data_IF_554137134421
#
_entry.id   IF_554137134421
#
_cell.length_a   1.000
_cell.length_b   1.000
_cell.length_c   1.000
_cell.angle_alpha   90.00
_cell.angle_beta   90.00
_cell.angle_gamma   90.00
#
_symmetry.space_group_name_H-M   'P 1'
#
loop_
_entity.id
_entity.type
_entity.pdbx_description
1 polymer ?
#
# COMPACT_ATOMS: atom_id res chain seq x y z
N UNK A 1 17.05 10.20 -9.71
CA UNK A 1 17.16 10.46 -8.57
C UNK A 1 15.80 10.59 -7.78
N UNK A 2 15.41 11.89 -8.17
CA UNK A 2 13.78 12.53 -7.23
C UNK A 2 12.67 11.49 -7.00
N UNK A 3 12.53 10.70 -8.43
CA UNK A 3 11.45 9.51 -8.51
C UNK A 3 11.75 8.77 -7.46
N UNK A 4 12.78 8.17 -7.48
CA UNK A 4 13.87 6.75 -6.49
C UNK A 4 13.73 7.07 -5.63
N UNK A 5 13.39 8.23 -4.74
CA UNK A 5 13.26 8.41 -3.34
C UNK A 5 12.42 8.64 -2.82
N UNK A 6 11.39 8.77 -3.80
CA UNK A 6 9.67 8.83 -3.89
C UNK A 6 9.43 7.65 -3.26
N UNK A 7 9.76 6.38 -4.24
CA UNK A 7 9.44 5.01 -4.12
C UNK A 7 9.57 4.40 -2.96
N UNK A 8 11.78 5.19 -2.54
CA UNK A 8 11.42 4.06 -1.21
C UNK A 8 10.96 5.00 -0.35
N UNK A 9 10.82 5.90 0.08
CA UNK A 9 10.02 6.67 0.97
C UNK A 9 8.00 6.30 1.47
N UNK A 10 7.76 5.80 -0.11
CA UNK A 10 6.75 5.15 -0.02
C UNK A 10 6.22 3.67 0.39
N UNK A 11 7.26 3.06 -0.29
CA UNK A 11 7.71 1.49 0.63
C UNK A 11 7.99 1.49 1.58
N UNK A 12 8.83 2.05 2.34
CA UNK A 12 9.49 1.84 4.15
C UNK A 12 8.38 2.54 4.39
N UNK A 13 7.57 3.42 4.45
CA UNK A 13 6.43 3.74 5.26
C UNK A 13 5.35 3.12 5.17
N UNK A 14 4.67 2.32 3.79
CA UNK A 14 3.80 1.16 4.23
C UNK A 14 4.44 0.26 5.11
N UNK A 15 6.05 -0.64 4.78
CA UNK A 15 5.97 -1.59 5.31
C UNK A 15 6.70 -0.93 7.20
N UNK A 16 6.91 -0.12 7.36
CA UNK A 16 6.51 0.61 8.62
C UNK A 16 5.19 0.58 9.54
N UNK A 17 4.25 0.97 8.69
CA UNK A 17 3.09 1.10 8.73
C UNK A 17 2.40 -0.16 9.29
N UNK A 18 2.36 -1.26 8.40
CA UNK A 18 1.61 -2.44 8.66
C UNK A 18 2.65 -3.66 9.21
N UNK A 19 4.07 -3.15 9.64
CA UNK A 19 4.62 -4.56 9.92
C UNK A 19 4.89 -5.16 8.94
N UNK A 20 5.01 -4.93 7.76
CA UNK A 20 4.96 -6.24 6.92
C UNK A 20 7.08 -6.41 6.39
N UNK A 21 7.38 -7.27 6.14
CA UNK A 21 9.07 -7.65 5.73
C UNK A 21 9.35 -6.94 4.33
N UNK A 22 9.79 -6.36 4.19
CA UNK A 22 10.51 -5.88 3.04
C UNK A 22 9.52 -5.81 1.78
N UNK A 23 9.46 -5.23 1.13
CA UNK A 23 8.29 -5.53 -0.43
C UNK A 23 9.39 -5.78 -1.24
N UNK A 24 8.98 -6.93 -2.17
CA UNK A 24 10.23 -7.39 -3.07
C UNK A 24 9.60 -6.94 -4.68
N UNK A 25 10.58 -7.00 -5.33
CA UNK A 25 10.37 -6.99 -6.85
C UNK A 25 10.11 -8.17 -7.17
N UNK A 26 8.94 -7.97 -8.50
CA UNK A 26 8.48 -9.40 -9.34
C UNK A 26 10.01 -10.20 -9.39
N UNK A 27 10.48 -9.93 -9.91
CA UNK A 27 12.12 -10.26 -10.95
C UNK A 27 12.89 -11.47 -9.79
N UNK A 28 13.03 -10.64 -8.27
CA UNK A 28 13.64 -11.26 -7.32
C UNK A 28 12.82 -12.54 -6.45
N UNK A 29 11.47 -12.69 -7.04
CA UNK A 29 10.41 -13.30 -6.18
C UNK A 29 10.49 -14.27 -7.45
N UNK A 30 10.63 -14.39 -8.64
CA UNK A 30 11.38 -15.10 -9.67
C UNK A 30 12.50 -16.08 -9.58
N UNK A 31 13.22 -15.17 -9.61
CA UNK A 31 15.01 -15.85 -9.13
C UNK A 31 14.88 -16.68 -8.41
N UNK A 32 14.56 -16.07 -6.79
CA UNK A 32 14.19 -16.99 -5.55
C UNK A 32 13.73 -18.71 -6.12
N UNK A 33 12.44 -18.39 -6.36
CA UNK A 33 11.77 -19.52 -6.85
C UNK A 33 12.64 -20.50 -8.19
N UNK A 34 13.37 -20.11 -9.14
CA UNK A 34 13.78 -20.78 -9.98
C UNK A 34 14.88 -21.46 -8.88
N UNK A 35 16.15 -20.53 -8.41
CA UNK A 35 17.19 -21.16 -7.31
C UNK A 35 16.50 -22.38 -6.49
N UNK A 36 15.34 -22.86 -6.14
CA UNK A 36 14.73 -23.28 -5.34
C UNK A 36 13.98 -24.67 -6.03
N UNK A 37 14.34 -24.77 -7.29
CA UNK A 37 13.92 -25.47 -8.42
C UNK A 37 12.62 -25.68 -8.63
N UNK A 38 12.27 -24.52 -8.77
CA UNK A 38 10.54 -24.32 -8.64
C UNK A 38 10.52 -23.09 -10.51
N UNK A 39 9.92 -23.51 -12.13
CA UNK A 39 9.60 -22.47 -13.01
C UNK A 39 8.19 -21.69 -12.93
N UNK A 40 7.93 -20.48 -13.18
CA UNK A 40 7.34 -19.59 -13.21
C UNK A 40 6.38 -20.43 -14.35
N UNK A 41 4.98 -20.87 -14.00
CA UNK A 41 4.52 -21.54 -15.20
C UNK A 41 3.26 -20.47 -15.88
N UNK A 42 2.58 -19.89 -14.87
CA UNK A 42 1.25 -19.16 -15.33
C UNK A 42 1.89 -18.17 -14.39
N UNK A 43 0.99 -16.74 -14.93
CA UNK A 43 0.65 -15.12 -14.24
C UNK A 43 -0.53 -15.49 -14.65
N UNK A 44 -1.38 -15.01 -13.33
CA UNK A 44 -3.25 -14.56 -13.45
C UNK A 44 -2.78 -12.87 -13.00
N UNK A 45 -3.33 -11.70 -13.80
CA UNK A 45 -3.51 -10.52 -13.15
C UNK A 45 -4.49 -10.04 -12.95
N UNK A 46 -4.94 -10.42 -11.21
CA UNK A 46 -6.31 -9.81 -10.60
C UNK A 46 -6.90 -8.21 -11.76
N UNK A 47 -6.24 -7.50 -11.71
CA UNK A 47 -6.07 -6.37 -12.08
C UNK A 47 -7.19 -5.85 -13.57
N UNK A 48 -6.18 -6.98 -14.33
CA UNK A 48 -6.81 -7.08 -16.03
C UNK A 48 -8.22 -7.98 -15.60
N UNK A 49 -7.97 -9.04 -14.95
CA UNK A 49 -9.57 -10.01 -14.94
C UNK A 49 -10.35 -9.26 -13.98
N UNK A 50 -10.34 -8.36 -13.11
CA UNK A 50 -11.63 -7.97 -13.07
C UNK A 50 -11.73 -6.76 -13.55
N UNK A 51 -11.05 -5.98 -13.66
CA UNK A 51 -11.36 -4.31 -14.31
C UNK A 51 -10.82 -3.66 -13.12
N UNK A 52 -10.15 -3.79 -12.34
CA UNK A 52 -10.30 -2.97 -10.90
C UNK A 52 -8.56 -3.22 -10.38
N UNK A 53 -8.21 -2.03 -10.27
CA UNK A 53 -7.02 -2.06 -9.60
C UNK A 53 -7.16 -2.18 -8.26
N UNK A 54 -5.49 -3.05 -7.57
CA UNK A 54 -6.25 -3.76 -6.46
C UNK A 54 -6.37 -2.86 -5.56
N UNK A 55 -6.32 -1.41 -5.17
CA UNK A 55 -6.21 -0.20 -4.51
C UNK A 55 -7.84 0.41 -3.99
N UNK A 56 -8.58 -0.38 -5.73
CA UNK A 56 -10.14 -0.41 -5.37
C UNK A 56 -10.94 0.19 -4.52
N UNK A 57 -10.85 -1.01 -3.81
CA UNK A 57 -11.59 -1.20 -2.53
C UNK A 57 -10.99 0.13 -1.81
N UNK A 58 -10.48 1.07 -1.74
CA UNK A 58 -10.12 1.98 -1.09
C UNK A 58 -10.81 3.23 -1.69
N UNK A 59 -10.63 2.93 -3.62
CA UNK A 59 -10.78 4.17 -4.03
C UNK A 59 -12.25 4.85 -4.67
N UNK A 60 -13.14 3.32 -4.49
CA UNK A 60 -14.46 2.73 -4.75
C UNK A 60 -15.59 4.06 -4.34
N UNK A 61 -15.16 4.38 -3.14
CA UNK A 61 -15.61 5.36 -3.21
C UNK A 61 -14.89 7.01 -2.43
N UNK A 62 -15.50 7.56 -3.50
CA UNK A 62 -14.79 9.12 -3.62
C UNK A 62 -14.99 10.12 -2.23
N UNK A 63 -15.77 9.81 -1.49
CA UNK A 63 -16.02 10.68 -0.07
C UNK A 63 -15.05 9.65 0.83
N UNK A 64 -14.38 8.41 0.86
CA UNK A 64 -13.72 7.87 1.76
C UNK A 64 -12.20 8.68 1.56
N UNK A 65 -11.99 8.44 0.21
CA UNK A 65 -10.66 8.94 0.01
C UNK A 65 -10.49 10.41 0.35
N UNK A 66 -11.39 11.28 0.02
CA UNK A 66 -11.76 12.47 0.83
C UNK A 66 -11.56 12.60 2.15
N UNK A 67 -12.02 12.17 2.76
CA UNK A 67 -12.15 11.73 4.24
C UNK A 67 -10.36 11.23 4.60
N UNK A 68 -9.80 10.64 4.10
CA UNK A 68 -8.36 10.10 4.55
C UNK A 68 -7.25 11.26 3.84
N UNK A 69 -7.60 11.82 3.00
CA UNK A 69 -6.72 13.06 2.65
C UNK A 69 -6.60 13.93 3.27
N UNK A 70 -8.29 14.49 3.59
CA UNK A 70 -8.68 15.85 3.80
C UNK A 70 -7.70 16.59 4.84
N UNK A 71 -7.51 17.48 5.09
CA UNK A 71 -6.25 18.36 5.71
C UNK A 71 -7.90 19.27 7.08
N UNK A 72 -8.89 18.99 6.43
CA UNK A 72 -10.11 19.55 7.83
C UNK A 72 -9.95 18.46 8.90
N UNK A 73 -10.36 16.93 7.86
CA UNK A 73 -10.32 15.91 9.20
C UNK A 73 -9.51 15.53 10.06
N UNK A 74 -7.96 15.72 9.17
CA UNK A 74 -6.82 15.70 10.12
C UNK A 74 -6.83 16.84 11.27
N UNK A 75 -7.35 18.14 11.17
CA UNK A 75 -7.33 18.98 11.57
C UNK A 75 -8.59 18.91 13.06
N UNK A 76 -9.30 18.30 12.65
CA UNK A 76 -10.39 17.82 13.79
C UNK A 76 -10.22 16.97 14.13
N UNK A 77 -9.60 15.62 13.96
CA UNK A 77 -8.85 14.54 14.55
C UNK A 77 -7.50 15.47 15.97
N UNK A 78 -6.71 16.40 15.45
CA UNK A 78 -6.03 16.77 16.42
C UNK A 78 -6.47 17.72 17.13
N UNK A 79 -8.20 18.77 17.09
CA UNK A 79 -8.78 19.08 18.15
C UNK A 79 -9.49 17.68 19.02
N UNK A 80 -9.77 17.19 18.23
CA UNK A 80 -10.65 16.03 19.41
C UNK A 80 -10.15 15.36 20.19
N UNK A 81 -8.22 15.40 19.64
CA UNK A 81 -7.34 14.92 20.85
C UNK A 81 -6.78 15.61 21.72
N UNK A 82 -7.00 17.21 21.00
CA UNK A 82 -6.51 17.91 22.40
C UNK A 82 -7.68 18.48 23.30
N UNK A 83 -8.64 18.29 23.24
CA UNK A 83 -9.64 18.32 23.91
C UNK A 83 -10.51 16.56 24.82
N UNK A 84 -9.09 16.17 24.48
CA UNK A 84 -9.49 14.76 25.56
C UNK A 84 -11.26 13.76 24.81
N UNK A 85 -11.30 14.06 23.66
CA UNK A 85 -12.62 13.36 22.87
C UNK A 85 -11.95 12.06 22.36
N UNK A 86 -10.34 12.06 21.60
CA UNK A 86 -9.63 11.24 21.52
C UNK A 86 -8.65 11.17 22.24
N UNK A 87 -8.07 9.70 22.60
CA UNK A 87 -6.86 9.57 23.17
C UNK A 87 -5.19 10.05 23.04
N UNK A 88 -4.84 10.22 23.21
CA UNK A 88 -3.25 10.80 23.34
C UNK A 88 -2.70 10.17 22.55
N UNK A 89 -2.31 10.81 21.19
CA UNK A 89 -0.88 9.93 20.06
C UNK A 89 -2.10 9.76 19.14
N UNK A 90 -3.41 9.33 18.99
CA UNK A 90 -4.60 8.92 18.19
C UNK A 90 -4.21 10.25 17.13
N UNK A 91 -4.06 10.95 16.86
CA UNK A 91 -3.33 11.59 15.34
C UNK A 91 -2.35 11.16 15.01
N UNK A 92 -1.47 11.32 15.72
CA UNK A 92 -0.09 10.59 15.00
C UNK A 92 -0.36 9.10 14.28
N UNK A 93 -1.05 7.99 15.11
CA UNK A 93 -1.91 7.03 14.87
C UNK A 93 -2.70 7.11 13.76
N UNK A 94 -3.43 7.70 13.50
CA UNK A 94 -4.22 8.18 12.33
C UNK A 94 -3.69 8.10 11.23
N UNK A 95 -2.43 8.96 11.72
CA UNK A 95 -1.53 10.08 10.25
C UNK A 95 -0.62 8.87 9.46
N UNK A 96 -0.29 7.86 10.56
CA UNK A 96 0.61 6.69 10.16
C UNK A 96 -0.19 5.71 9.62
N UNK A 97 -0.72 4.74 10.16
CA UNK A 97 -1.38 3.21 10.44
C UNK A 97 -3.02 3.03 9.72
N UNK A 98 -3.39 4.31 9.78
CA UNK A 98 -4.71 4.19 9.12
C UNK A 98 -4.90 5.44 7.87
N UNK A 99 -5.59 6.68 7.89
CA UNK A 99 -5.33 7.00 6.89
C UNK A 99 -3.85 7.21 6.26
N UNK A 100 -2.92 7.02 6.75
CA UNK A 100 -1.34 7.13 6.10
C UNK A 100 -1.25 5.74 5.25
N UNK A 101 -1.65 4.81 5.94
CA UNK A 101 -1.59 3.41 5.40
C UNK A 101 -2.55 3.27 3.86
N UNK A 102 -3.35 4.01 4.02
CA UNK A 102 -4.49 3.85 2.98
C UNK A 102 -4.11 4.85 1.85
N UNK A 103 -3.75 6.02 2.12
CA UNK A 103 -2.85 7.15 0.92
C UNK A 103 -1.49 6.66 0.22
N UNK A 104 -0.74 5.92 1.18
CA UNK A 104 0.24 5.20 0.60
C UNK A 104 0.17 3.98 -0.29
N UNK A 105 -0.84 3.22 0.10
CA UNK A 105 -1.59 2.12 -0.76
C UNK A 105 -1.77 2.39 -2.24
N UNK A 106 -2.89 3.73 -1.91
CA UNK A 106 -3.33 4.02 -3.43
C UNK A 106 -2.63 4.83 -4.25
N UNK A 107 -2.02 5.90 -3.69
CA UNK A 107 -0.41 7.12 -4.20
C UNK A 107 0.48 5.79 -4.78
N UNK A 108 1.03 4.87 -4.20
CA UNK A 108 1.80 4.09 -4.59
C UNK A 108 1.60 3.22 -5.65
N UNK A 109 0.50 2.96 -5.73
CA UNK A 109 -0.45 1.93 -7.13
C UNK A 109 -0.38 3.11 -8.29
N UNK A 110 -1.24 4.61 -8.16
CA UNK A 110 -1.16 5.47 -9.09
C UNK A 110 -0.20 5.79 -9.78
N UNK A 111 0.67 5.86 -8.86
CA UNK A 111 2.42 6.02 -9.24
C UNK A 111 2.95 5.01 -9.73
N UNK A 112 2.45 3.82 -10.02
CA UNK A 112 2.91 2.32 -10.64
C UNK A 112 4.26 2.46 -9.82
N UNK A 113 4.78 2.47 -8.19
CA UNK A 113 5.66 2.16 -7.40
C UNK A 113 5.34 0.52 -6.95
N UNK A 114 3.78 0.56 -6.60
CA UNK A 114 3.11 -0.62 -6.02
C UNK A 114 2.50 -1.04 -7.30
N UNK A 115 2.86 -2.71 -7.02
CA UNK A 115 1.97 -3.28 -8.03
C UNK A 115 1.39 -4.43 -6.67
N UNK A 116 -0.25 -5.02 -6.81
CA UNK A 116 -0.74 -5.93 -6.10
C UNK A 116 -1.69 -6.96 -7.14
N UNK A 117 -1.81 -7.82 -6.58
CA UNK A 117 -2.73 -7.97 -7.27
C UNK A 117 -2.84 -9.40 -8.84
N UNK A 118 -1.16 -9.69 -8.54
CA UNK A 118 -0.71 -10.82 -9.42
C UNK A 118 -0.36 -12.18 -8.62
N UNK A 119 -1.28 -13.19 -9.12
CA UNK A 119 -1.00 -14.48 -8.63
C UNK A 119 -0.02 -15.21 -9.21
N UNK A 120 1.18 -15.22 -8.98
CA UNK A 120 1.96 -16.30 -9.54
C UNK A 120 1.91 -17.82 -9.65
N UNK A 121 1.71 -18.58 -10.67
CA UNK A 121 1.79 -20.07 -10.08
C UNK A 121 2.97 -20.88 -10.84
N UNK A 122 3.83 -21.39 -9.90
CA UNK A 122 4.92 -22.23 -9.63
C UNK A 122 4.65 -23.70 -10.47
N UNK A 123 5.54 -24.37 -10.87
CA UNK A 123 5.79 -26.02 -11.37
C UNK A 123 6.80 -25.87 -10.90
N UNK A 124 7.04 -27.27 -10.46
CA UNK A 124 8.45 -27.76 -9.75
C UNK A 124 9.39 -28.36 -11.35
N UNK A 125 10.27 -28.02 -11.00
CA UNK A 125 11.65 -28.78 -12.24
C UNK A 125 11.40 -30.44 -11.86
#
# INVERSE_FOLDING_TARGET
MMKTMQSIKTIEGLEYACGMPSLHKRDEMIEKAKTSGFNLKETIDLGEETGFPFYYCFTSSPLFMWMVESPIISTLIKIGQAIKILPSGFHRFNDTFLAGTVAKIVKGGQMGILSGAEIMVFEKL
#
